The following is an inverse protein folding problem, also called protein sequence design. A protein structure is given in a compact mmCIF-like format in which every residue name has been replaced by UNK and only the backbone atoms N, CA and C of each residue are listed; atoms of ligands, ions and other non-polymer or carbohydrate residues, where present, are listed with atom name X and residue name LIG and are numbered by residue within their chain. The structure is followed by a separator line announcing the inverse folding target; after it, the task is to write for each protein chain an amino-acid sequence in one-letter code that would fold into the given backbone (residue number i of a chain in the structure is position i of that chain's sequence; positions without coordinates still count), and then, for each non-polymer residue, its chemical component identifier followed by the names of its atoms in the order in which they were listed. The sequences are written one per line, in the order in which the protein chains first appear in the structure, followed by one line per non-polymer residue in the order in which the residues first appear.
data_IF_495122065572
#
_entry.id   IF_495122065572
#
_cell.length_a   1.000
_cell.length_b   1.000
_cell.length_c   1.000
_cell.angle_alpha   90.00
_cell.angle_beta   90.00
_cell.angle_gamma   90.00
#
_symmetry.space_group_name_H-M   'P 1'
#
loop_
_entity.id
_entity.type
_entity.pdbx_description
1 polymer ?
#
# COMPACT_ATOMS: atom_id res chain seq x y z
N UNK A 1 17.61 -8.51 -0.75
CA UNK A 1 17.63 -7.38 -0.99
C UNK A 1 16.93 -6.79 0.73
N UNK A 2 17.15 -6.19 1.68
CA UNK A 2 17.20 -6.05 3.39
C UNK A 2 17.21 -4.47 3.23
N UNK A 3 15.77 -4.10 4.00
CA UNK A 3 15.80 -2.71 4.42
C UNK A 3 14.91 -3.14 5.61
N UNK A 4 14.91 -2.11 6.47
CA UNK A 4 14.00 -1.74 7.53
C UNK A 4 13.41 0.14 7.37
N UNK A 5 12.61 0.26 7.81
CA UNK A 5 11.80 1.69 7.65
C UNK A 5 11.40 1.82 9.42
N UNK A 6 12.21 2.58 9.79
CA UNK A 6 11.77 3.08 11.06
C UNK A 6 10.06 3.46 11.60
N UNK A 7 9.55 3.12 12.43
CA UNK A 7 8.18 3.74 12.27
C UNK A 7 7.96 5.06 12.51
N UNK A 8 7.01 6.30 11.93
CA UNK A 8 7.16 7.55 11.78
C UNK A 8 7.85 8.12 10.67
N UNK A 9 8.74 7.38 10.06
CA UNK A 9 9.92 7.95 9.15
C UNK A 9 9.05 8.11 8.02
N UNK A 10 9.71 9.18 7.06
CA UNK A 10 9.55 9.59 5.26
C UNK A 10 10.31 8.97 4.49
N UNK A 11 10.11 7.92 4.10
CA UNK A 11 11.04 7.63 2.80
C UNK A 11 10.84 7.51 1.59
N UNK A 12 11.90 7.76 0.44
CA UNK A 12 12.00 7.30 -0.54
C UNK A 12 13.06 6.43 -1.01
N UNK A 13 11.94 6.01 -2.26
CA UNK A 13 12.76 5.07 -3.18
C UNK A 13 13.21 5.44 -4.43
N UNK A 14 14.91 5.43 -4.35
CA UNK A 14 15.55 6.17 -6.02
C UNK A 14 15.90 5.36 -6.88
N UNK A 15 15.57 5.52 -7.85
CA UNK A 15 16.34 4.62 -8.78
C UNK A 15 16.36 4.46 -10.64
N UNK A 16 16.72 4.20 -11.23
CA UNK A 16 16.11 4.46 -12.94
C UNK A 16 15.06 3.97 -12.72
N UNK A 17 14.56 4.24 -14.62
CA UNK A 17 13.43 3.42 -14.72
C UNK A 17 13.52 1.82 -14.88
N UNK A 18 12.70 1.13 -14.28
CA UNK A 18 13.03 -0.58 -14.62
C UNK A 18 13.13 -0.84 -13.62
N UNK A 19 14.17 -0.11 -12.19
CA UNK A 19 15.04 -0.88 -11.61
C UNK A 19 14.03 -1.31 -10.43
N UNK A 20 12.62 -1.81 -10.73
CA UNK A 20 11.93 -2.43 -9.65
C UNK A 20 11.50 -1.76 -8.28
N UNK A 21 10.82 -0.55 -8.37
CA UNK A 21 10.78 0.73 -7.20
C UNK A 21 9.19 -0.07 -7.23
N UNK A 22 8.71 -0.01 -8.37
CA UNK A 22 7.10 -0.32 -8.25
C UNK A 22 6.60 -1.39 -7.97
N UNK A 23 7.52 -2.36 -8.52
CA UNK A 23 7.44 -4.22 -8.19
C UNK A 23 7.82 -4.37 -6.75
N UNK A 24 8.41 -3.03 -5.69
CA UNK A 24 8.83 -4.05 -4.50
C UNK A 24 7.62 -2.69 -3.86
N UNK A 25 7.11 -1.66 -4.02
CA UNK A 25 5.48 -1.54 -3.54
C UNK A 25 4.65 -1.98 -3.85
N UNK A 26 4.78 -2.79 -4.75
CA UNK A 26 3.33 -3.88 -5.04
C UNK A 26 3.30 -4.98 -3.92
N UNK A 27 4.56 -6.06 -3.94
CA UNK A 27 5.04 -6.82 -3.12
C UNK A 27 4.69 -6.19 -1.55
N UNK A 28 4.72 -5.11 -1.42
CA UNK A 28 4.84 -4.54 0.60
C UNK A 28 3.21 -4.31 0.63
N UNK A 29 2.39 -4.29 -0.67
CA UNK A 29 1.17 -3.95 -0.91
C UNK A 29 0.64 -5.21 -1.04
N UNK A 30 1.24 -6.19 -1.00
CA UNK A 30 0.62 -7.84 -1.39
C UNK A 30 -0.44 -7.64 -2.76
N UNK A 31 -0.16 -7.05 -3.82
CA UNK A 31 -0.10 -6.87 -5.45
C UNK A 31 0.48 -7.86 -6.34
N UNK A 32 1.88 -8.43 -5.38
CA UNK A 32 2.75 -9.15 -6.08
C UNK A 32 3.25 -9.94 -5.21
N UNK A 33 3.42 -11.17 -5.06
CA UNK A 33 4.43 -12.23 -4.31
C UNK A 33 5.89 -12.09 -4.65
N UNK A 34 6.86 -12.14 -2.97
CA UNK A 34 7.95 -12.22 -3.33
C UNK A 34 8.07 -13.37 -3.66
N UNK A 35 9.26 -13.81 -4.42
CA UNK A 35 9.42 -15.36 -5.17
C UNK A 35 10.63 -15.47 -3.53
N UNK A 36 11.17 -15.05 -3.01
CA UNK A 36 11.82 -15.34 -1.89
C UNK A 36 11.87 -14.46 -0.90
N UNK A 37 12.15 -14.83 0.54
CA UNK A 37 12.05 -13.76 1.52
C UNK A 37 11.13 -13.07 1.94
N UNK A 38 10.81 -12.39 3.31
CA UNK A 38 9.75 -12.26 4.19
C UNK A 38 9.40 -10.68 4.27
N UNK A 39 8.23 -10.04 4.25
CA UNK A 39 8.03 -8.79 4.20
C UNK A 39 7.39 -8.73 5.89
N UNK A 40 7.65 -7.81 6.67
CA UNK A 40 7.24 -7.67 7.99
C UNK A 40 7.04 -6.44 8.19
N UNK A 41 5.37 -6.33 8.56
CA UNK A 41 4.98 -4.70 9.49
C UNK A 41 4.37 -4.86 10.62
N UNK A 42 4.97 -4.20 11.01
CA UNK A 42 5.17 -4.08 12.76
C UNK A 42 5.52 -4.91 13.29
N UNK A 43 6.56 -5.81 12.75
CA UNK A 43 7.34 -7.04 13.73
C UNK A 43 6.36 -8.36 13.00
N UNK A 44 5.18 -8.35 12.40
CA UNK A 44 4.75 -9.02 11.78
C UNK A 44 4.56 -10.04 10.64
N UNK A 45 5.21 -11.05 9.83
CA UNK A 45 5.04 -11.37 8.57
C UNK A 45 3.51 -11.74 7.57
N UNK A 46 3.82 -10.60 7.19
CA UNK A 46 2.51 -10.70 6.26
C UNK A 46 2.50 -10.75 4.38
N UNK A 47 3.80 -11.74 4.20
CA UNK A 47 3.43 -12.47 2.71
C UNK A 47 2.30 -13.28 2.38
N UNK A 48 1.11 -13.64 3.40
CA UNK A 48 0.06 -14.52 2.67
C UNK A 48 -1.14 -13.79 3.31
N UNK A 49 -0.64 -12.61 3.96
CA UNK A 49 -1.87 -11.45 4.55
C UNK A 49 -2.26 -11.26 3.31
N UNK A 50 -3.70 -10.95 3.16
CA UNK A 50 -4.67 -10.81 2.01
C UNK A 50 -4.61 -9.32 1.99
N UNK A 51 -4.51 -8.27 0.77
CA UNK A 51 -4.29 -6.83 0.41
C UNK A 51 -5.03 -6.13 1.35
N UNK A 52 -6.53 -5.99 1.70
CA UNK A 52 -7.54 -5.66 2.30
C UNK A 52 -7.03 -5.89 3.99
N UNK A 53 -6.38 -6.89 4.34
CA UNK A 53 -5.82 -7.08 6.02
C UNK A 53 -4.22 -6.27 6.30
N UNK A 54 -3.81 -6.15 5.40
CA UNK A 54 -2.74 -5.45 5.21
C UNK A 54 -2.52 -4.28 6.24
N UNK A 55 -3.61 -3.17 6.30
CA UNK A 55 -3.77 -2.11 6.70
C UNK A 55 -2.57 -0.99 5.96
N UNK A 56 -2.73 -0.82 4.68
CA UNK A 56 -1.67 -0.09 3.54
C UNK A 56 -2.52 0.56 2.98
N UNK A 57 -2.23 2.12 2.74
CA UNK A 57 -3.03 2.72 1.98
C UNK A 57 -1.89 2.88 0.52
N UNK A 58 -2.23 2.44 -0.20
CA UNK A 58 -1.03 2.72 -1.68
C UNK A 58 -2.13 3.49 -2.75
N UNK A 59 -1.05 4.32 -3.22
CA UNK A 59 -1.71 5.29 -4.37
C UNK A 59 -0.92 5.12 -5.89
N UNK A 60 -2.02 4.80 -6.59
CA UNK A 60 -0.89 4.14 -7.95
C UNK A 60 -0.52 5.45 -8.65
N UNK A 61 0.27 5.17 -9.57
CA UNK A 61 0.57 5.79 -10.78
C UNK A 61 -0.42 6.15 -11.33
N UNK A 62 -1.31 5.79 -11.94
CA UNK A 62 -2.42 5.81 -12.69
C UNK A 62 -3.52 6.18 -11.65
N UNK A 63 -4.46 7.35 -11.85
CA UNK A 63 -5.42 7.90 -10.76
C UNK A 63 -6.56 6.72 -10.77
N UNK A 64 -6.64 5.88 -9.45
CA UNK A 64 -7.64 4.86 -9.18
C UNK A 64 -9.14 5.53 -9.23
N UNK A 65 -9.05 6.45 -9.86
CA UNK A 65 -10.79 7.40 -9.16
C UNK A 65 -11.88 6.60 -9.53
N UNK A 66 -12.81 6.37 -8.82
CA UNK A 66 -14.91 5.97 -9.29
C UNK A 66 -15.02 6.90 -10.39
N UNK A 67 -15.03 6.78 -11.51
CA UNK A 67 -15.44 8.23 -12.06
C UNK A 67 -16.98 8.12 -11.97
N UNK A 68 -17.51 7.43 -11.34
CA UNK A 68 -19.23 7.47 -11.53
C UNK A 68 -19.40 8.20 -10.24
N UNK A 69 -18.48 8.84 -9.06
CA UNK A 69 -18.81 9.44 -7.97
C UNK A 69 -18.13 10.42 -7.83
N UNK A 70 -18.70 11.71 -7.40
CA UNK A 70 -18.17 13.03 -6.59
C UNK A 70 -17.02 13.09 -6.20
N UNK A 71 -16.16 13.90 -6.06
CA UNK A 71 -14.75 14.21 -5.48
C UNK A 71 -15.43 13.62 -4.27
N UNK A 72 -16.13 14.10 -3.35
CA UNK A 72 -16.45 14.10 -1.66
C UNK A 72 -16.59 12.51 -1.71
N UNK A 73 -17.39 12.02 -2.40
CA UNK A 73 -17.58 10.23 -2.66
C UNK A 73 -16.50 9.78 -2.50
N UNK A 74 -15.63 10.16 -3.86
CA UNK A 74 -14.00 9.45 -4.00
C UNK A 74 -13.19 9.58 -2.47
N UNK A 75 -12.85 10.24 -2.09
CA UNK A 75 -12.18 11.26 -0.64
C UNK A 75 -12.97 10.19 0.46
N UNK A 76 -14.52 10.31 0.60
CA UNK A 76 -14.70 9.90 1.79
C UNK A 76 -15.16 8.11 1.84
N UNK A 77 -14.87 7.67 0.55
CA UNK A 77 -15.03 5.59 0.54
C UNK A 77 -14.18 5.35 1.28
N UNK A 78 -12.90 5.10 1.81
CA UNK A 78 -12.47 4.58 2.77
C UNK A 78 -12.70 4.95 3.76
N UNK A 79 -13.14 5.77 3.98
CA UNK A 79 -13.92 6.25 5.53
C UNK A 79 -15.35 5.44 5.71
N UNK A 80 -16.82 5.91 5.03
CA UNK A 80 -17.64 4.98 4.54
C UNK A 80 -17.21 3.45 4.39
N UNK A 81 -16.15 3.10 3.82
CA UNK A 81 -15.86 1.28 3.49
C UNK A 81 -15.47 0.68 5.44
N UNK A 82 -14.83 1.65 5.99
CA UNK A 82 -14.52 0.90 7.33
C UNK A 82 -15.76 1.45 8.62
N UNK A 83 -16.42 2.06 7.84
CA UNK A 83 -17.96 2.01 9.06
C UNK A 83 -17.46 3.32 10.11
N UNK A 84 -16.40 4.39 9.66
CA UNK A 84 -15.94 5.67 10.60
C UNK A 84 -16.92 6.36 10.92
N UNK A 85 -17.02 6.84 12.43
CA UNK A 85 -18.71 7.38 12.69
C UNK A 85 -18.29 8.99 12.09
N UNK A 86 -19.17 9.54 11.77
CA UNK A 86 -19.58 11.11 11.52
C UNK A 86 -19.64 11.82 12.96
N UNK A 87 -18.23 12.29 13.10
CA UNK A 87 -18.80 13.42 14.06
C UNK A 87 -19.12 14.50 12.92
#
# INVERSE_FOLDING_TARGET
MDFDIEEGSLVTLLGPSGCGKTTLLRMVAGLEEPTEGDIFIKGVRVNDTPIHKRNLGMIFQNYALFPHKTIFENVAFGLKYRDVPKE
#
